data_IF_198928339941
#
_entry.id   IF_198928339941
#
_cell.length_a   1.000
_cell.length_b   1.000
_cell.length_c   1.000
_cell.angle_alpha   90.00
_cell.angle_beta   90.00
_cell.angle_gamma   90.00
#
_symmetry.space_group_name_H-M   'P 1'
#
loop_
_entity.id
_entity.type
_entity.pdbx_description
1 polymer ?
#
# COMPACT_ATOMS: atom_id res chain seq x y z
N UNK A 1 -27.97 -17.87 9.64
CA UNK A 1 -26.74 -18.94 9.04
C UNK A 1 -25.91 -18.36 8.75
N UNK A 2 -26.24 -17.41 7.37
CA UNK A 2 -24.74 -16.92 6.70
C UNK A 2 -24.08 -15.69 7.67
N UNK A 3 -24.57 -15.10 8.48
CA UNK A 3 -23.68 -14.39 9.13
C UNK A 3 -22.94 -14.71 10.30
N UNK A 4 -23.51 -15.83 11.04
CA UNK A 4 -22.54 -16.77 11.72
C UNK A 4 -20.97 -17.57 11.09
N UNK A 5 -21.96 -17.83 9.71
CA UNK A 5 -20.47 -19.02 9.26
C UNK A 5 -19.16 -17.68 8.95
N UNK A 6 -20.25 -16.68 8.57
CA UNK A 6 -19.02 -15.49 7.91
C UNK A 6 -17.77 -15.19 9.11
N UNK A 7 -18.38 -15.34 10.21
CA UNK A 7 -18.13 -14.48 12.00
C UNK A 7 -17.34 -15.75 12.31
N UNK A 8 -17.12 -16.89 11.78
CA UNK A 8 -16.46 -18.47 12.04
C UNK A 8 -15.51 -18.05 11.31
N UNK A 9 -15.81 -17.92 9.90
CA UNK A 9 -14.25 -17.88 8.90
C UNK A 9 -13.43 -16.93 9.31
N UNK A 10 -14.37 -15.56 9.56
CA UNK A 10 -12.94 -14.49 9.99
C UNK A 10 -12.63 -14.74 10.77
N UNK A 11 -12.77 -15.31 12.15
CA UNK A 11 -12.16 -15.64 13.38
C UNK A 11 -11.29 -16.50 13.01
N UNK A 12 -11.55 -17.44 12.08
CA UNK A 12 -10.37 -18.80 11.53
C UNK A 12 -9.65 -17.82 11.14
N UNK A 13 -9.56 -16.97 10.12
CA UNK A 13 -8.89 -16.52 9.10
C UNK A 13 -7.69 -15.52 9.94
N UNK A 14 -8.06 -14.85 11.32
CA UNK A 14 -7.24 -14.16 11.54
C UNK A 14 -6.54 -14.41 13.00
N UNK A 15 -7.45 -15.33 13.69
CA UNK A 15 -7.04 -16.02 15.02
C UNK A 15 -6.30 -17.13 15.20
N UNK A 16 -6.96 -18.31 14.30
CA UNK A 16 -6.46 -19.39 14.02
C UNK A 16 -5.20 -19.64 12.84
N UNK A 17 -5.15 -19.06 11.91
CA UNK A 17 -4.42 -19.71 10.63
C UNK A 17 -3.19 -19.01 11.15
N UNK A 18 -2.87 -17.54 12.12
CA UNK A 18 -1.88 -17.27 12.59
C UNK A 18 -0.82 -18.24 13.43
N UNK A 19 -1.61 -18.97 14.32
CA UNK A 19 -0.85 -19.85 14.74
C UNK A 19 -0.71 -20.73 14.64
N UNK A 20 -0.95 -21.58 13.33
CA UNK A 20 -1.21 -22.70 13.03
C UNK A 20 0.87 -22.67 13.01
N UNK A 21 1.33 -24.01 11.47
CA UNK A 21 2.61 -23.77 11.22
C UNK A 21 2.94 -23.30 10.16
N UNK A 22 4.09 -22.53 9.77
CA UNK A 22 4.32 -22.37 8.68
C UNK A 22 4.07 -22.24 7.74
N UNK A 23 4.16 -23.65 7.24
CA UNK A 23 4.10 -24.22 6.26
C UNK A 23 2.35 -24.55 5.89
N UNK A 24 1.89 -24.34 6.85
CA UNK A 24 0.24 -24.94 6.53
C UNK A 24 -0.43 -23.21 6.24
N UNK A 25 0.05 -22.10 6.55
CA UNK A 25 -0.60 -21.00 6.41
C UNK A 25 -1.42 -20.64 5.44
N UNK A 26 -0.15 -20.32 4.45
CA UNK A 26 -0.35 -19.67 2.58
C UNK A 26 -1.32 -20.45 1.97
N UNK A 27 -1.03 -21.84 1.89
CA UNK A 27 -2.47 -23.04 1.33
C UNK A 27 -3.40 -22.34 2.17
N UNK A 28 -3.72 -22.68 3.18
CA UNK A 28 -4.88 -21.63 4.37
C UNK A 28 -5.78 -20.70 3.97
N UNK A 29 -4.95 -19.77 3.57
CA UNK A 29 -5.57 -18.22 3.68
C UNK A 29 -5.70 -18.37 2.30
N UNK A 30 -5.26 -18.81 0.98
CA UNK A 30 -5.74 -18.65 -0.37
C UNK A 30 -7.05 -19.66 -0.53
N UNK A 31 -7.15 -20.76 0.18
CA UNK A 31 -8.57 -21.20 0.48
C UNK A 31 -9.44 -20.03 0.64
N UNK A 32 -9.36 -19.25 1.85
CA UNK A 32 -10.17 -18.68 2.18
C UNK A 32 -10.22 -17.31 1.54
N UNK A 33 -9.47 -16.91 1.48
CA UNK A 33 -9.44 -15.62 0.74
C UNK A 33 -10.41 -15.68 -0.35
N UNK A 34 -10.22 -16.81 -1.14
CA UNK A 34 -11.56 -17.51 -2.27
C UNK A 34 -12.48 -17.57 -1.71
N UNK A 35 -13.15 -17.68 -0.79
CA UNK A 35 -14.36 -17.66 0.10
C UNK A 35 -14.61 -16.44 0.28
N UNK A 36 -13.51 -15.63 0.88
CA UNK A 36 -14.22 -14.37 0.93
C UNK A 36 -14.54 -13.07 -0.08
N UNK A 37 -13.69 -13.54 -1.35
CA UNK A 37 -14.19 -12.75 -2.20
C UNK A 37 -15.32 -13.47 -2.93
N UNK A 38 -15.91 -13.90 -2.64
CA UNK A 38 -17.16 -14.76 -3.46
C UNK A 38 -18.20 -13.98 -2.02
N UNK A 39 -17.66 -13.62 -1.05
CA UNK A 39 -19.18 -13.44 -0.18
C UNK A 39 -18.92 -11.99 -0.38
N UNK A 40 -17.62 -11.28 -0.79
CA UNK A 40 -17.67 -9.75 -0.66
C UNK A 40 -18.48 -9.58 -2.30
N UNK A 41 -18.11 -10.07 -3.04
CA UNK A 41 -18.83 -9.72 -4.60
C UNK A 41 -20.29 -10.07 -4.18
N UNK A 42 -20.91 -11.05 -3.25
CA UNK A 42 -22.37 -10.94 -3.16
C UNK A 42 -22.38 -9.98 -2.59
N UNK A 43 -21.91 -8.93 -1.52
CA UNK A 43 -22.41 -7.85 -0.82
C UNK A 43 -22.30 -6.98 -1.79
N UNK A 44 -21.08 -7.00 -2.97
CA UNK A 44 -20.93 -5.81 -3.55
C UNK A 44 -22.29 -6.04 -4.70
N UNK A 45 -23.35 -5.80 -4.38
CA UNK A 45 -24.23 -4.97 -5.56
C UNK A 45 -23.87 -4.53 -7.22
N UNK A 46 -23.01 -5.79 -7.62
CA UNK A 46 -22.67 -5.06 -8.91
C UNK A 46 -22.90 -5.18 -9.81
N UNK A 47 -24.97 -5.21 -9.58
CA UNK A 47 -25.63 -4.63 -10.91
C UNK A 47 -26.03 -2.92 -10.65
N UNK A 48 -26.01 -2.40 -9.33
CA UNK A 48 -25.57 -0.83 -9.39
C UNK A 48 -25.01 -0.54 -10.11
N UNK A 49 -25.06 -0.18 -11.47
CA UNK A 49 -24.46 0.69 -12.78
C UNK A 49 -24.03 1.98 -11.93
N UNK A 50 -24.25 2.41 -10.88
CA UNK A 50 -24.12 4.04 -10.16
C UNK A 50 -24.20 4.01 -8.80
N UNK A 51 -23.62 3.32 -7.81
CA UNK A 51 -23.44 3.66 -6.22
C UNK A 51 -23.84 4.85 -6.12
N UNK A 52 -24.60 5.28 -4.82
CA UNK A 52 -24.61 6.89 -4.41
C UNK A 52 -23.76 6.86 -3.52
N UNK A 53 -23.89 8.46 -3.00
CA UNK A 53 -22.84 8.71 -1.83
C UNK A 53 -22.28 7.88 -0.87
N UNK A 54 -24.07 7.80 -0.19
CA UNK A 54 -24.30 6.82 0.96
C UNK A 54 -23.95 5.26 0.76
N UNK A 55 -24.28 4.49 -0.29
CA UNK A 55 -23.59 3.33 -0.71
C UNK A 55 -22.23 3.52 -0.81
N UNK A 56 -21.36 4.34 -1.09
CA UNK A 56 -19.80 4.39 -1.35
C UNK A 56 -19.16 4.15 -0.14
N UNK A 57 -19.87 5.35 0.78
CA UNK A 57 -19.78 5.59 2.39
C UNK A 57 -19.89 4.48 2.86
N UNK A 58 -21.08 3.76 3.04
CA UNK A 58 -21.57 2.53 4.12
C UNK A 58 -20.14 1.72 3.73
N UNK A 59 -19.79 1.16 2.01
CA UNK A 59 -18.69 0.34 1.66
C UNK A 59 -17.34 0.73 2.59
N UNK A 60 -17.39 2.13 2.39
CA UNK A 60 -15.73 2.73 3.28
C UNK A 60 -15.58 2.15 4.30
N UNK A 61 -16.34 2.38 5.39
CA UNK A 61 -16.55 2.55 6.17
C UNK A 61 -16.95 1.03 6.82
N UNK A 62 -17.41 0.44 6.39
CA UNK A 62 -17.25 -1.16 6.34
C UNK A 62 -15.52 -1.69 6.16
N UNK A 63 -15.06 -1.21 5.16
CA UNK A 63 -13.71 -1.78 4.60
C UNK A 63 -12.93 -1.48 5.40
N UNK A 64 -12.82 0.20 6.15
CA UNK A 64 -11.85 0.38 7.34
C UNK A 64 -11.84 -0.07 8.52
N UNK A 65 -13.37 -0.07 9.02
CA UNK A 65 -13.23 -1.53 10.25
C UNK A 65 -12.91 -2.92 9.98
N UNK A 66 -12.68 -3.36 8.69
CA UNK A 66 -12.23 -4.89 8.31
C UNK A 66 -11.12 -4.84 8.24
N UNK A 67 -10.24 -3.74 7.76
CA UNK A 67 -9.25 -3.62 7.61
C UNK A 67 -8.10 -3.66 8.80
N UNK A 68 -8.43 -2.85 9.74
CA UNK A 68 -8.49 -2.42 10.75
C UNK A 68 -8.27 -3.66 11.83
N UNK A 69 -9.76 -4.37 11.93
CA UNK A 69 -9.43 -5.89 12.66
C UNK A 69 -8.43 -6.71 11.92
N UNK A 70 -8.59 -6.71 10.45
CA UNK A 70 -7.37 -7.84 10.29
C UNK A 70 -6.35 -6.94 10.17
N UNK A 71 -5.82 -5.69 9.65
CA UNK A 71 -4.15 -5.00 10.75
C UNK A 71 -4.31 -5.36 12.07
N UNK A 72 -4.90 -5.29 13.13
CA UNK A 72 -4.38 -5.72 14.11
C UNK A 72 -4.02 -6.97 14.89
N UNK A 73 -4.73 -8.13 13.87
CA UNK A 73 -4.53 -9.61 14.30
C UNK A 73 -3.89 -10.58 13.80
N UNK A 74 -3.49 -10.12 12.04
CA UNK A 74 -2.73 -10.91 11.36
C UNK A 74 -1.15 -10.77 12.19
N UNK A 75 -0.68 -9.82 12.35
CA UNK A 75 0.60 -9.47 12.76
C UNK A 75 0.39 -8.97 14.13
N UNK A 76 1.64 -9.09 15.29
CA UNK A 76 2.00 -8.79 16.71
C UNK A 76 2.77 -7.03 15.79
N UNK A 77 2.47 -5.91 16.35
CA UNK A 77 3.36 -4.45 16.78
C UNK A 77 4.29 -5.28 17.58
N UNK A 78 5.68 -4.50 17.26
CA UNK A 78 6.80 -5.14 17.59
C UNK A 78 7.31 -4.59 18.79
N UNK A 79 7.37 -4.86 19.58
CA UNK A 79 6.98 -4.05 20.85
C UNK A 79 8.67 -3.49 21.61
N UNK A 80 9.83 -3.62 20.35
CA UNK A 80 10.65 -2.62 20.64
C UNK A 80 10.76 -1.20 20.00
N UNK A 81 9.83 -1.29 19.19
CA UNK A 81 9.56 -0.26 18.50
C UNK A 81 8.42 1.08 19.27
N UNK A 82 9.43 1.76 19.30
CA UNK A 82 8.13 3.40 20.26
C UNK A 82 7.31 3.86 19.47
N UNK A 83 5.85 4.06 19.49
CA UNK A 83 4.42 4.71 18.64
C UNK A 83 4.53 5.54 19.00
N UNK A 84 5.08 7.04 18.60
CA UNK A 84 4.64 8.42 18.93
C UNK A 84 3.72 9.35 18.19
N UNK A 85 2.59 10.32 18.53
CA UNK A 85 1.90 10.84 17.65
C UNK A 85 2.80 12.13 17.89
N UNK A 86 2.55 12.85 16.40
CA UNK A 86 3.44 14.16 16.48
C UNK A 86 2.75 15.31 16.51
N UNK A 87 2.48 16.01 17.82
CA UNK A 87 1.88 16.99 18.17
C UNK A 87 2.14 18.47 17.09
N UNK A 88 0.89 18.59 16.38
CA UNK A 88 0.91 20.06 15.68
C UNK A 88 1.48 19.77 14.53
N UNK A 89 1.54 18.86 13.99
CA UNK A 89 1.49 18.41 12.99
C UNK A 89 0.11 18.78 11.41
N UNK A 90 0.95 19.52 10.43
CA UNK A 90 -0.22 19.86 9.45
C UNK A 90 -1.31 18.89 9.35
N UNK A 91 -0.71 17.63 9.20
CA UNK A 91 -1.94 16.34 9.33
C UNK A 91 -1.37 15.32 10.42
N UNK A 92 -2.11 14.31 10.82
CA UNK A 92 -1.91 13.52 12.02
C UNK A 92 -0.70 12.87 11.09
N UNK A 93 0.07 12.59 12.41
CA UNK A 93 1.22 12.17 11.92
C UNK A 93 1.74 11.05 13.26
N UNK A 94 2.41 10.01 12.58
CA UNK A 94 2.84 9.49 13.63
C UNK A 94 4.18 9.11 13.36
N UNK A 95 5.75 8.27 14.61
CA UNK A 95 6.18 8.30 14.12
C UNK A 95 6.56 6.83 14.84
N UNK A 96 7.51 6.21 14.16
CA UNK A 96 7.31 4.90 14.21
C UNK A 96 9.31 4.90 15.36
N UNK A 97 10.01 4.18 16.18
CA UNK A 97 10.90 4.76 16.47
C UNK A 97 11.61 3.23 16.92
N UNK A 98 12.81 2.95 16.37
CA UNK A 98 13.38 1.57 16.83
C UNK A 98 14.54 1.84 17.88
N UNK A 99 14.82 0.68 18.32
CA UNK A 99 16.03 0.92 19.31
C UNK A 99 17.19 1.58 18.92
N UNK A 100 17.69 1.12 17.92
CA UNK A 100 18.93 1.73 17.28
C UNK A 100 18.85 2.71 15.59
N UNK A 101 18.06 3.58 15.42
CA UNK A 101 17.10 4.38 14.97
C UNK A 101 18.80 5.10 13.75
N UNK A 102 18.55 4.56 13.11
CA UNK A 102 19.45 5.18 11.55
C UNK A 102 19.73 6.55 12.33
N UNK A 103 20.92 7.57 11.93
CA UNK A 103 20.69 8.90 12.20
C UNK A 103 20.87 9.58 10.49
N UNK A 104 21.14 8.96 9.23
CA UNK A 104 21.04 9.34 8.25
C UNK A 104 20.09 9.22 7.41
N UNK A 105 19.16 8.49 7.69
CA UNK A 105 17.89 8.53 6.43
C UNK A 105 16.82 8.03 7.65
N UNK A 106 15.30 8.13 7.31
CA UNK A 106 14.51 8.22 7.65
C UNK A 106 12.97 7.56 6.50
N UNK A 107 11.95 6.90 7.05
CA UNK A 107 11.14 6.66 5.87
C UNK A 107 9.77 7.26 5.93
N UNK A 108 9.16 7.07 5.21
CA UNK A 108 7.78 8.01 4.70
C UNK A 108 6.91 7.04 4.63
N UNK A 109 5.61 6.28 5.34
CA UNK A 109 5.08 5.40 4.99
C UNK A 109 3.47 5.74 4.60
N UNK A 110 3.39 5.44 2.85
CA UNK A 110 1.85 5.83 2.64
C UNK A 110 0.96 4.41 2.57
N UNK A 111 0.25 4.86 3.42
CA UNK A 111 -0.68 3.15 3.51
C UNK A 111 -1.71 3.06 1.85
N UNK A 112 -2.03 1.81 1.76
CA UNK A 112 -3.20 1.52 1.31
C UNK A 112 -4.51 1.74 1.78
N UNK A 113 -5.09 0.75 0.72
CA UNK A 113 -6.70 0.55 1.24
C UNK A 113 -7.53 1.61 0.27
N UNK A 114 -6.97 1.25 -1.23
CA UNK A 114 -7.88 2.04 -2.79
C UNK A 114 -8.50 3.43 -2.40
N UNK A 115 -7.39 4.32 -1.41
CA UNK A 115 -7.91 5.85 -1.53
C UNK A 115 -9.13 5.80 -0.66
N UNK A 116 -9.87 4.60 -0.23
CA UNK A 116 -11.26 5.02 0.70
C UNK A 116 -10.88 3.67 2.25
N UNK A 117 -9.93 3.60 2.58
CA UNK A 117 -9.79 2.56 3.55
C UNK A 117 -8.04 2.63 3.87
N UNK A 118 -7.60 2.26 4.86
CA UNK A 118 -6.43 2.31 5.70
C UNK A 118 -6.49 3.44 6.59
N UNK A 119 -5.58 3.00 7.76
CA UNK A 119 -5.14 3.91 8.75
C UNK A 119 -3.87 3.04 9.65
N UNK A 120 -3.39 4.11 10.45
CA UNK A 120 -2.25 3.94 11.66
C UNK A 120 -3.01 2.50 12.26
N UNK A 121 -4.11 1.76 12.55
CA UNK A 121 -4.74 1.05 13.70
C UNK A 121 -3.92 -0.14 12.07
N UNK A 122 -4.46 -0.26 11.11
CA UNK A 122 -4.32 -1.26 10.29
C UNK A 122 -3.16 -1.72 9.68
N UNK A 123 -2.14 -0.31 10.10
CA UNK A 123 -0.62 -0.84 8.80
C UNK A 123 0.57 -0.50 10.14
N UNK A 124 0.07 -0.42 11.30
CA UNK A 124 1.33 -0.11 12.50
C UNK A 124 2.22 -1.17 12.44
N UNK A 125 1.15 -2.42 12.65
CA UNK A 125 2.03 -3.59 12.84
C UNK A 125 3.22 -4.42 11.85
N UNK A 126 2.96 -4.20 10.53
CA UNK A 126 4.03 -4.10 9.23
C UNK A 126 5.12 -3.06 9.50
N UNK A 127 4.63 -1.85 9.16
CA UNK A 127 5.43 -0.38 9.86
C UNK A 127 6.51 -0.70 10.68
N UNK A 128 6.09 -1.26 12.14
CA UNK A 128 6.99 -1.38 12.99
C UNK A 128 7.80 -3.33 13.08
N UNK A 129 7.45 -3.66 12.55
CA UNK A 129 8.82 -4.68 11.66
C UNK A 129 9.89 -3.88 10.79
N UNK A 130 9.24 -3.68 9.93
CA UNK A 130 9.90 -2.75 9.07
C UNK A 130 11.08 -2.11 9.84
N UNK A 131 10.31 -0.73 10.77
CA UNK A 131 11.34 -0.07 11.58
C UNK A 131 12.20 -0.54 12.30
N UNK A 132 11.90 -1.88 13.02
CA UNK A 132 12.94 -2.36 13.82
C UNK A 132 14.17 -3.08 13.18
N UNK A 133 13.68 -3.69 12.09
CA UNK A 133 14.39 -4.57 11.47
C UNK A 133 15.03 -3.85 10.44
N UNK A 134 15.12 -2.72 9.83
CA UNK A 134 15.63 -1.68 9.60
C UNK A 134 16.47 -0.87 9.75
N UNK A 135 16.26 -0.46 11.25
CA UNK A 135 16.77 0.21 12.19
C UNK A 135 16.14 1.96 11.36
N UNK A 136 15.34 1.60 10.70
CA UNK A 136 14.61 3.24 10.54
C UNK A 136 13.54 3.86 11.19
N UNK A 137 14.02 4.81 11.29
CA UNK A 137 12.74 5.78 11.76
C UNK A 137 11.68 5.73 11.09
N UNK A 138 10.38 5.48 10.75
CA UNK A 138 9.29 5.40 10.04
C UNK A 138 8.37 6.29 10.62
N UNK A 139 7.67 7.34 9.52
CA UNK A 139 6.30 7.99 9.87
C UNK A 139 5.35 7.60 9.21
N UNK A 140 4.76 7.70 9.70
CA UNK A 140 3.07 7.30 8.92
C UNK A 140 2.42 8.70 8.94
N UNK A 141 1.55 9.55 8.02
CA UNK A 141 0.09 9.81 8.23
C UNK A 141 -1.08 9.43 7.66
N UNK A 142 -1.55 9.89 8.15
CA UNK A 142 -3.61 9.72 7.59
C UNK A 142 -3.88 10.73 6.73
N UNK A 143 -4.22 10.26 5.65
CA UNK A 143 -4.50 11.27 4.61
C UNK A 143 -6.31 11.49 4.38
N UNK A 144 -6.68 12.48 3.76
CA UNK A 144 -8.35 12.24 3.65
C UNK A 144 -8.90 11.09 2.75
N UNK A 145 -9.54 10.44 3.03
CA UNK A 145 -10.49 9.27 2.32
C UNK A 145 -11.36 9.86 1.23
N UNK A 146 -11.53 8.92 0.43
CA UNK A 146 -13.04 8.94 -0.40
C UNK A 146 -14.22 7.72 0.73
N UNK A 147 -15.50 8.12 0.25
CA UNK A 147 -15.76 8.94 -0.65
C UNK A 147 -15.82 10.49 -0.13
N UNK A 148 -16.08 10.97 1.12
CA UNK A 148 -16.09 12.23 1.72
C UNK A 148 -14.76 12.89 1.19
N UNK A 149 -13.68 12.71 0.69
CA UNK A 149 -12.52 13.56 0.19
C UNK A 149 -11.93 12.73 -0.73
N UNK A 150 -12.44 13.41 -2.42
CA UNK A 150 -11.18 12.78 -3.60
C UNK A 150 -10.16 13.40 -3.89
N UNK A 151 -9.89 13.20 -4.98
CA UNK A 151 -8.64 13.96 -5.39
C UNK A 151 -9.07 15.46 -6.49
N UNK A 152 -8.19 15.69 -5.39
CA UNK A 152 -6.37 15.95 -4.60
C UNK A 152 -6.52 15.57 -3.29
N UNK A 153 -7.09 15.99 -2.86
CA UNK A 153 -7.20 15.70 -0.93
C UNK A 153 -6.15 15.17 -0.42
N UNK A 154 -5.84 13.67 -0.46
CA UNK A 154 -4.99 12.97 -0.12
C UNK A 154 -3.39 13.21 -0.97
N UNK A 155 -3.40 13.73 -2.12
CA UNK A 155 -2.63 14.23 -2.42
C UNK A 155 -1.64 15.62 -1.86
N UNK A 156 -2.99 16.60 -1.81
CA UNK A 156 -2.42 17.59 -0.82
C UNK A 156 -1.52 16.85 0.76
N UNK A 157 -2.69 16.56 1.47
CA UNK A 157 -2.00 15.51 2.64
C UNK A 157 -0.96 14.96 2.62
N UNK A 158 -0.64 14.21 1.81
CA UNK A 158 1.08 13.65 1.32
C UNK A 158 1.76 14.93 1.12
N UNK A 159 1.91 15.99 0.38
CA UNK A 159 2.91 17.18 0.54
C UNK A 159 3.29 17.79 1.76
N UNK A 160 1.87 17.88 2.30
CA UNK A 160 1.87 18.83 3.82
C UNK A 160 2.69 17.78 4.53
N UNK A 161 2.60 16.51 5.14
CA UNK A 161 3.17 15.43 5.31
C UNK A 161 4.69 15.41 5.02
N UNK A 162 4.84 15.15 4.23
CA UNK A 162 6.79 15.00 3.77
C UNK A 162 7.24 16.27 3.76
N UNK A 163 6.59 17.68 3.31
CA UNK A 163 7.21 18.83 3.31
C UNK A 163 7.69 19.03 4.93
N UNK A 164 6.36 18.64 5.71
CA UNK A 164 6.59 18.87 7.25
C UNK A 164 7.82 18.19 8.07
N UNK A 165 7.35 16.91 7.27
CA UNK A 165 8.90 15.66 8.07
C UNK A 165 10.14 15.71 7.59
N UNK A 166 10.65 16.60 6.27
CA UNK A 166 11.78 16.59 5.64
C UNK A 166 12.13 17.78 6.54
N UNK A 167 11.33 18.88 7.25
CA UNK A 167 12.22 19.92 7.93
C UNK A 167 12.58 19.31 9.53
N UNK A 168 12.47 18.30 9.71
CA UNK A 168 12.89 17.60 10.84
C UNK A 168 14.44 16.60 10.78
N UNK A 169 13.99 16.41 8.98
CA UNK A 169 15.69 15.77 8.76
C UNK A 169 16.19 16.51 7.46
N UNK A 170 16.60 17.37 7.80
CA UNK A 170 16.99 18.39 6.76
C UNK A 170 18.09 18.11 5.76
N UNK A 171 19.03 16.91 6.35
CA UNK A 171 20.36 16.52 5.86
C UNK A 171 20.23 14.65 5.77
N UNK A 172 19.24 14.43 6.05
CA UNK A 172 18.82 12.91 5.88
C UNK A 172 18.17 11.94 4.79
N UNK A 173 18.77 11.29 4.22
CA UNK A 173 18.05 10.29 3.11
C UNK A 173 16.34 9.83 3.25
N UNK A 174 16.06 10.50 2.80
CA UNK A 174 14.22 10.06 2.48
C UNK A 174 14.06 9.11 1.79
N UNK A 175 13.39 7.74 2.39
CA UNK A 175 12.30 6.42 1.67
C UNK A 175 11.21 6.64 1.73
N UNK A 176 10.70 6.62 1.02
CA UNK A 176 9.46 6.26 0.96
C UNK A 176 8.75 5.18 0.34
N UNK A 177 8.30 4.20 1.20
CA UNK A 177 7.48 3.64 1.53
C UNK A 177 5.85 3.38 1.00
N UNK A 178 5.73 2.90 0.00
CA UNK A 178 4.26 2.62 -0.48
C UNK A 178 3.48 1.58 -0.90
N UNK A 179 2.32 1.34 -0.25
CA UNK A 179 1.58 0.09 -0.31
C UNK A 179 0.11 0.25 -1.24
N UNK A 180 -0.35 -0.50 -2.20
CA UNK A 180 -1.27 -0.49 -3.06
C UNK A 180 -1.84 0.85 -3.62
N UNK A 181 -2.70 1.53 -3.16
CA UNK A 181 -3.26 3.38 -3.55
C UNK A 181 -1.97 3.81 -2.92
N UNK A 182 -1.33 3.64 -1.77
CA UNK A 182 -0.90 4.47 -0.88
C UNK A 182 0.92 4.00 -1.92
N UNK A 183 1.12 3.04 -2.39
CA UNK A 183 1.98 3.13 -3.64
C UNK A 183 1.58 4.32 -4.84
N UNK A 184 0.64 4.00 -5.52
CA UNK A 184 0.08 4.83 -6.29
C UNK A 184 0.28 6.36 -6.15
N UNK A 185 -0.14 6.84 -4.67
CA UNK A 185 0.04 8.33 -4.06
C UNK A 185 1.06 8.30 -3.71
N UNK A 186 2.29 7.82 -3.14
CA UNK A 186 3.74 8.13 -3.33
C UNK A 186 4.22 8.29 -4.68
N UNK A 187 4.10 7.56 -6.22
CA UNK A 187 4.42 7.50 -7.18
C UNK A 187 4.08 8.73 -7.66
N UNK A 188 2.88 9.26 -7.44
CA UNK A 188 1.74 10.21 -7.97
C UNK A 188 2.20 11.57 -7.20
N UNK A 189 3.31 11.54 -6.47
CA UNK A 189 3.90 12.82 -5.90
C UNK A 189 5.14 12.94 -6.73
N UNK A 190 5.95 11.79 -6.66
CA UNK A 190 7.38 11.71 -7.56
C UNK A 190 7.23 12.78 -8.91
N UNK A 191 6.18 12.14 -9.42
CA UNK A 191 5.97 12.39 -11.11
C UNK A 191 5.14 14.40 -11.19
N UNK A 192 4.63 14.13 -10.14
CA UNK A 192 3.99 15.90 -10.18
C UNK A 192 5.25 16.66 -10.31
N UNK A 193 4.79 17.52 -11.51
CA UNK A 193 6.00 18.78 -11.61
C UNK A 193 6.08 19.87 -10.75
N UNK A 194 4.95 19.98 -10.36
CA UNK A 194 4.59 20.75 -9.23
C UNK A 194 5.27 21.02 -8.25
N UNK A 195 5.24 19.49 -7.46
CA UNK A 195 6.13 19.38 -6.72
C UNK A 195 7.99 18.78 -6.74
N UNK A 196 8.42 19.14 -5.41
CA UNK A 196 9.64 19.69 -5.74
C UNK A 196 10.43 18.53 -4.92
N UNK A 197 10.15 18.44 -3.70
CA UNK A 197 10.43 17.44 -3.28
C UNK A 197 10.40 15.62 -3.57
N UNK A 198 11.38 14.52 -3.59
CA UNK A 198 11.71 13.20 -3.77
C UNK A 198 12.03 12.78 -2.85
N UNK A 199 11.92 11.62 -3.06
CA UNK A 199 12.17 10.70 -1.91
C UNK A 199 14.30 10.32 -2.29
N UNK A 200 15.20 10.14 -1.54
CA UNK A 200 15.77 9.20 -2.45
C UNK A 200 16.05 7.52 -3.16
N UNK A 201 15.27 6.83 -2.56
CA UNK A 201 14.44 5.92 -2.77
C UNK A 201 13.09 5.53 -2.24
N UNK A 202 12.47 5.08 -3.33
CA UNK A 202 11.24 4.31 -3.40
C UNK A 202 11.14 3.14 -3.18
N UNK A 203 9.86 2.36 -2.30
CA UNK A 203 9.51 0.92 -2.34
C UNK A 203 8.31 1.23 -2.22
N UNK A 204 8.05 0.14 -3.29
CA UNK A 204 6.39 -0.09 -3.58
C UNK A 204 6.10 -1.51 -3.57
N UNK A 205 5.31 -1.61 -2.69
CA UNK A 205 4.11 -2.81 -2.38
C UNK A 205 3.04 -3.35 -2.88
N UNK A 206 3.00 -3.86 -4.09
CA UNK A 206 1.63 -4.25 -4.73
C UNK A 206 1.61 -2.70 -5.25
N UNK A 207 1.95 -1.87 -6.11
CA UNK A 207 1.71 -0.45 -6.21
C UNK A 207 -0.07 -0.34 -6.92
N UNK A 208 -0.88 0.15 -6.67
CA UNK A 208 -2.22 0.72 -7.96
C UNK A 208 -1.59 1.57 -8.54
N UNK A 209 -1.09 1.36 -10.20
CA UNK A 209 -0.51 2.48 -10.96
C UNK A 209 -1.25 3.05 -11.74
N UNK A 210 -2.49 2.39 -12.69
CA UNK A 210 -3.33 2.55 -13.20
C UNK A 210 -4.55 2.60 -13.02
N UNK A 211 -5.58 3.95 -12.36
CA UNK A 211 -6.57 3.74 -12.35
C UNK A 211 -7.67 3.93 -13.13
N UNK A 212 -7.39 3.46 -14.68
CA UNK A 212 -8.21 3.83 -15.63
C UNK A 212 -8.60 1.93 -16.29
N UNK A 213 -7.80 0.89 -15.34
CA UNK A 213 -7.73 -0.33 -15.81
C UNK A 213 -9.16 -0.58 -15.87
N UNK A 214 -9.56 -0.92 -16.93
CA UNK A 214 -11.01 -1.33 -17.23
C UNK A 214 -11.17 -2.84 -17.56
N UNK A 215 -12.08 -3.56 -17.87
CA UNK A 215 -12.26 -4.93 -18.37
C UNK A 215 -11.53 -5.60 -19.48
N UNK A 216 -11.07 -4.76 -20.66
CA UNK A 216 -10.79 -4.88 -21.93
C UNK A 216 -9.57 -5.08 -22.33
N UNK A 217 -9.02 -4.43 -21.02
CA UNK A 217 -7.40 -4.38 -21.17
C UNK A 217 -6.70 -5.75 -20.35
N UNK A 218 -7.78 -6.16 -19.38
CA UNK A 218 -6.97 -7.46 -18.61
C UNK A 218 -7.43 -8.87 -19.62
N UNK A 219 -7.45 -8.80 -20.71
CA UNK A 219 -7.51 -10.22 -21.44
C UNK A 219 -6.22 -10.90 -21.74
N UNK A 220 -4.89 -10.63 -21.07
CA UNK A 220 -3.75 -11.65 -20.62
C UNK A 220 -3.67 -12.31 -19.75
N UNK A 221 -4.49 -11.98 -18.54
CA UNK A 221 -4.46 -12.66 -16.87
C UNK A 221 -5.16 -13.62 -16.75
N UNK A 222 -4.17 -15.03 -16.33
CA UNK A 222 -4.69 -16.03 -15.66
C UNK A 222 -4.61 -15.34 -14.18
N UNK A 223 -4.89 -14.54 -13.83
CA UNK A 223 -4.54 -13.50 -12.59
C UNK A 223 -5.29 -14.38 -11.98
N UNK A 224 -5.52 -14.87 -10.56
CA UNK A 224 -6.11 -15.90 -9.39
C UNK A 224 -6.67 -14.88 -8.35
N UNK A 225 -6.10 -13.20 -8.10
CA UNK A 225 -6.53 -12.98 -7.28
C UNK A 225 -7.41 -13.21 -6.51
N UNK A 226 -6.99 -13.13 -5.40
CA UNK A 226 -8.23 -14.16 -4.05
C UNK A 226 -8.72 -12.79 -3.23
N UNK A 227 -8.20 -11.65 -3.54
CA UNK A 227 -8.62 -10.35 -2.27
C UNK A 227 -9.04 -9.17 -3.26
N UNK A 228 -8.27 -8.57 -4.50
CA UNK A 228 -9.04 -7.45 -4.97
C UNK A 228 -9.88 -7.82 -6.37
N UNK A 229 -10.81 -6.81 -6.14
CA UNK A 229 -12.03 -7.18 -7.32
C UNK A 229 -12.17 -6.24 -8.11
N UNK A 230 -12.02 -6.90 -9.04
CA UNK A 230 -12.05 -6.38 -10.49
C UNK A 230 -13.05 -5.18 -11.28
N UNK A 231 -14.26 -5.37 -10.60
CA UNK A 231 -15.52 -5.11 -10.39
C UNK A 231 -15.62 -3.61 -9.67
N UNK A 232 -14.82 -3.73 -8.77
CA UNK A 232 -15.09 -2.19 -8.13
C UNK A 232 -13.55 -1.31 -8.19
N UNK A 233 -12.23 -2.04 -8.48
CA UNK A 233 -11.45 -1.20 -8.47
C UNK A 233 -11.71 -0.11 -10.05
N UNK A 234 -12.49 -0.28 -11.22
CA UNK A 234 -12.62 0.48 -11.88
C UNK A 234 -13.51 1.89 -11.56
N UNK A 235 -14.63 1.47 -10.82
CA UNK A 235 -15.34 2.63 -10.16
C UNK A 235 -14.91 3.55 -8.54
N UNK A 236 -14.26 2.55 -8.03
CA UNK A 236 -13.04 3.11 -6.82
C UNK A 236 -12.12 4.39 -7.91
N UNK A 237 -11.56 3.96 -8.97
CA UNK A 237 -10.67 4.54 -9.31
C UNK A 237 -11.07 5.85 -10.11
N UNK A 238 -12.11 6.01 -10.92
CA UNK A 238 -13.37 6.76 -11.10
C UNK A 238 -13.66 7.83 -10.56
N UNK A 239 -14.08 7.22 -9.61
CA UNK A 239 -14.88 7.97 -8.16
C UNK A 239 -13.66 9.01 -8.05
N UNK A 240 -12.42 8.28 -7.69
CA UNK A 240 -11.77 8.87 -6.47
C UNK A 240 -11.04 10.06 -7.61
N UNK A 241 -10.93 9.67 -8.66
CA UNK A 241 -10.31 10.81 -9.63
C UNK A 241 -11.22 11.69 -10.06
N UNK A 242 -12.66 11.45 -9.86
CA UNK A 242 -13.16 12.60 -10.14
C UNK A 242 -13.08 13.45 -11.73
N UNK A 243 -13.34 14.70 -11.77
CA UNK A 243 -13.11 15.54 -12.65
C UNK A 243 -11.22 15.58 -13.92
N UNK A 244 -10.88 14.96 -12.44
CA UNK A 244 -9.07 14.80 -13.29
C UNK A 244 -8.96 13.88 -14.14
N UNK A 245 -10.18 12.72 -14.40
CA UNK A 245 -9.84 11.67 -14.88
C UNK A 245 -9.16 10.66 -14.58
N UNK A 246 -9.17 9.06 -14.54
CA UNK A 246 -8.35 8.30 -14.32
C UNK A 246 -7.20 8.19 -14.74
N UNK A 247 -7.02 8.77 -15.93
CA UNK A 247 -5.61 8.95 -17.02
C UNK A 247 -4.70 9.77 -16.65
N UNK A 248 -5.08 10.56 -15.66
CA UNK A 248 -3.99 11.99 -15.24
C UNK A 248 -2.78 11.45 -14.91
N UNK A 249 -1.53 11.35 -15.20
CA UNK A 249 -0.24 10.88 -14.81
C UNK A 249 0.44 11.45 -12.91
N UNK A 250 -0.88 12.11 -12.14
CA UNK A 250 -0.19 12.03 -11.30
C UNK A 250 -1.21 10.62 -10.37
N UNK A 251 -2.54 10.37 -10.64
CA UNK A 251 -3.44 9.50 -10.11
C UNK A 251 -2.83 8.34 -10.63
N UNK A 252 -2.50 7.75 -12.21
CA UNK A 252 -1.65 6.74 -12.55
C UNK A 252 -0.81 7.14 -13.59
N UNK A 253 0.35 6.91 -12.68
CA UNK A 253 1.45 7.38 -13.13
C UNK A 253 2.16 6.37 -14.33
N UNK A 254 1.74 5.03 -14.39
CA UNK A 254 2.25 4.48 -15.99
C UNK A 254 1.54 5.10 -16.91
N UNK A 255 0.98 6.79 -17.20
CA UNK A 255 0.65 7.77 -18.51
C UNK A 255 2.09 8.59 -18.19
N UNK A 256 2.59 8.83 -16.55
CA UNK A 256 3.24 10.29 -16.39
C UNK A 256 5.15 10.19 -17.31
N UNK A 257 5.34 10.56 -17.02
CA UNK A 257 7.03 10.78 -17.35
C UNK A 257 8.16 10.70 -16.06
N UNK A 258 9.07 9.83 -15.67
CA UNK A 258 9.86 9.33 -15.13
C UNK A 258 11.08 9.61 -15.40
N UNK A 259 11.70 11.15 -16.15
CA UNK A 259 13.01 11.24 -16.52
C UNK A 259 13.80 11.40 -15.38
N UNK A 260 13.24 11.73 -14.16
CA UNK A 260 14.03 12.23 -12.90
C UNK A 260 13.24 11.40 -11.69
N UNK A 261 12.89 10.48 -11.77
CA UNK A 261 12.84 9.24 -11.18
C UNK A 261 13.38 8.41 -10.16
N UNK A 262 13.79 8.16 -8.37
CA UNK A 262 14.24 7.85 -8.17
C UNK A 262 14.58 6.21 -7.66
N UNK A 263 15.40 6.09 -7.70
CA UNK A 263 16.11 4.64 -7.45
C UNK A 263 14.87 3.63 -6.37
N UNK A 264 14.28 2.67 -7.28
CA UNK A 264 12.80 2.03 -6.08
C UNK A 264 13.64 0.33 -6.53
N UNK A 265 12.84 -0.02 -4.99
CA UNK A 265 12.33 -1.85 -5.10
C UNK A 265 10.81 -1.53 -5.22
N UNK A 266 10.59 -2.55 -6.74
CA UNK A 266 8.45 -2.96 -6.59
C UNK A 266 8.65 -4.33 -6.39
N UNK A 267 8.29 -4.48 -5.13
CA UNK A 267 7.49 -5.76 -4.61
C UNK A 267 6.41 -6.04 -5.40
N UNK A 268 5.91 -7.26 -5.90
CA UNK A 268 4.62 -7.77 -6.60
C UNK A 268 4.02 -8.97 -6.83
N UNK A 269 2.95 -9.26 -6.50
CA UNK A 269 2.85 -11.32 -7.04
C UNK A 269 2.62 -11.22 -8.41
N UNK A 270 2.49 -12.16 -8.87
CA UNK A 270 2.29 -12.87 -10.22
C UNK A 270 0.46 -13.03 -10.32
N UNK A 271 -0.30 -13.34 -9.10
CA UNK A 271 -1.34 -13.30 -9.37
C UNK A 271 -2.47 -12.46 -8.63
N UNK A 272 -1.74 -11.35 -8.06
CA UNK A 272 -2.47 -10.25 -8.23
C UNK A 272 -3.08 -9.38 -9.64
N UNK A 273 -3.90 -8.25 -9.61
CA UNK A 273 -4.56 -7.46 -10.78
C UNK A 273 -3.29 -6.66 -10.79
N UNK A 274 -3.08 -6.15 -10.07
CA UNK A 274 -1.85 -5.15 -10.34
C UNK A 274 -0.42 -5.13 -10.69
N UNK A 275 -0.20 -6.45 -11.06
CA UNK A 275 0.81 -7.31 -11.43
C UNK A 275 1.45 -6.50 -12.59
N UNK A 276 0.48 -6.00 -13.60
CA UNK A 276 0.82 -5.42 -15.28
C UNK A 276 1.37 -3.91 -14.76
N UNK A 277 0.55 -3.22 -14.04
CA UNK A 277 0.94 -1.73 -13.63
C UNK A 277 2.23 -1.84 -13.32
N UNK A 278 3.09 -2.84 -12.65
CA UNK A 278 4.30 -2.79 -11.89
C UNK A 278 5.10 -2.93 -13.12
N UNK A 279 4.77 -4.39 -13.99
CA UNK A 279 5.68 -4.72 -15.33
C UNK A 279 5.95 -3.41 -16.43
N UNK A 280 4.58 -2.92 -16.49
CA UNK A 280 4.40 -1.92 -17.68
C UNK A 280 5.38 -0.75 -16.44
N UNK A 281 5.08 -0.25 -15.53
CA UNK A 281 5.79 1.27 -14.98
C UNK A 281 7.80 0.18 -14.95
N UNK A 282 8.04 -0.93 -14.46
CA UNK A 282 9.62 -0.93 -14.06
C UNK A 282 9.97 -0.91 -15.86
N UNK A 283 9.31 -1.67 -16.85
CA UNK A 283 9.80 -1.44 -18.51
C UNK A 283 10.06 -0.02 -18.47
N UNK A 284 9.33 1.32 -18.41
CA UNK A 284 9.18 1.92 -18.40
C UNK A 284 10.44 3.29 -17.78
N UNK A 285 10.87 2.47 -16.48
CA UNK A 285 11.88 2.93 -15.85
C UNK A 285 13.19 2.79 -16.42
N UNK A 286 13.01 1.11 -16.86
CA UNK A 286 13.98 0.43 -17.39
C UNK A 286 14.64 1.16 -18.72
N UNK A 287 13.61 2.14 -19.58
CA UNK A 287 13.81 2.51 -20.82
C UNK A 287 14.80 3.86 -20.49
N UNK A 288 14.21 4.24 -19.66
CA UNK A 288 15.09 5.85 -19.25
C UNK A 288 16.28 5.32 -18.21
N UNK A 289 17.18 4.26 -17.83
CA UNK A 289 17.74 3.82 -17.10
C UNK A 289 17.89 4.52 -15.76
N UNK A 290 16.96 4.10 -15.57
CA UNK A 290 16.42 4.02 -13.82
C UNK A 290 16.44 2.79 -13.31
N UNK A 291 17.50 2.97 -12.12
CA UNK A 291 17.53 1.52 -10.89
C UNK A 291 16.28 1.33 -10.76
N UNK A 292 16.01 -0.08 -11.20
CA UNK A 292 15.05 -0.71 -10.64
C UNK A 292 14.87 -1.97 -9.92
N UNK A 293 14.81 -2.33 -8.97
CA UNK A 293 14.76 -3.67 -8.44
C UNK A 293 13.60 -4.18 -8.24
N UNK A 294 12.93 -4.85 -9.82
CA UNK A 294 11.81 -5.52 -9.39
C UNK A 294 11.57 -7.21 -8.52
N UNK A 295 10.64 -7.33 -7.80
CA UNK A 295 11.31 -8.55 -7.13
C UNK A 295 9.43 -9.45 -6.60
N UNK A 296 9.49 -10.49 -7.39
CA UNK A 296 8.40 -11.01 -7.95
C UNK A 296 7.86 -12.37 -6.98
N UNK A 297 6.72 -12.68 -6.75
CA UNK A 297 6.15 -13.63 -5.81
C UNK A 297 5.33 -14.47 -6.68
N UNK A 298 5.21 -15.86 -6.86
CA UNK A 298 4.54 -16.53 -6.90
C UNK A 298 3.33 -17.04 -5.97
N UNK A 299 1.93 -17.65 -6.33
CA UNK A 299 0.64 -18.49 -5.11
C UNK A 299 0.93 -17.61 -4.00
N UNK A 300 0.77 -16.12 -3.78
CA UNK A 300 0.28 -15.20 -3.32
C UNK A 300 -0.58 -14.53 -3.60
N UNK A 301 -0.97 -13.47 -2.64
CA UNK A 301 -2.18 -12.51 -3.21
C UNK A 301 -1.53 -11.14 -2.79
N UNK A 302 -2.84 -9.93 -3.39
CA UNK A 302 -2.40 -8.70 -3.16
C UNK A 302 -1.81 -8.60 -1.65
N UNK A 303 -0.80 -7.61 -1.36
CA UNK A 303 -0.42 -7.19 -0.28
C UNK A 303 -0.20 -8.25 0.51
N UNK A 304 0.14 -9.60 0.47
CA UNK A 304 0.71 -10.78 1.09
C UNK A 304 1.60 -10.42 2.19
N UNK A 305 2.71 -9.30 2.60
CA UNK A 305 3.36 -8.83 3.45
C UNK A 305 2.21 -8.79 4.84
N UNK A 306 1.30 -8.29 4.45
CA UNK A 306 0.47 -8.14 5.92
C UNK A 306 -0.43 -9.63 6.60
N UNK A 307 0.44 -10.50 5.95
CA UNK A 307 0.14 -12.42 6.67
C UNK A 307 1.20 -12.73 7.02
N UNK A 308 0.93 -13.45 7.88
CA UNK A 308 2.01 -14.13 8.94
C UNK A 308 2.39 -15.57 8.35
N UNK A 309 2.98 -15.59 7.14
CA UNK A 309 3.16 -16.25 5.72
C UNK A 309 4.43 -16.24 6.13
N UNK A 310 5.38 -17.15 5.90
CA UNK A 310 6.66 -17.53 5.06
C UNK A 310 7.38 -16.87 3.89
N UNK A 311 6.36 -16.10 2.99
CA UNK A 311 6.53 -15.39 2.02
C UNK A 311 6.11 -14.36 2.16
N UNK A 312 5.52 -13.70 3.33
CA UNK A 312 5.98 -12.24 3.75
C UNK A 312 7.26 -11.39 4.67
N UNK A 313 7.45 -13.07 5.85
CA UNK A 313 8.61 -12.81 6.10
C UNK A 313 9.94 -12.73 5.03
N UNK A 314 10.28 -13.70 4.09
CA UNK A 314 11.04 -13.23 3.05
C UNK A 314 10.85 -12.38 2.36
N UNK A 315 9.74 -11.14 2.02
CA UNK A 315 9.61 -10.17 1.29
C UNK A 315 9.87 -9.21 1.97
N UNK A 316 9.83 -9.16 3.46
CA UNK A 316 10.14 -7.86 4.55
C UNK A 316 11.69 -8.09 4.60
N UNK A 317 12.31 -9.32 4.47
CA UNK A 317 13.82 -9.43 4.54
C UNK A 317 14.28 -8.73 3.80
N UNK A 318 13.78 -9.18 2.40
CA UNK A 318 14.14 -8.23 0.93
C UNK A 318 14.12 -6.86 1.11
N UNK A 319 12.86 -6.07 1.92
CA UNK A 319 13.22 -4.47 2.41
C UNK A 319 14.15 -4.19 3.08
N UNK A 320 14.22 -4.73 3.96
CA UNK A 320 15.08 -4.56 5.00
C UNK A 320 16.97 -4.56 4.68
N UNK A 321 17.16 -5.69 3.60
CA UNK A 321 18.47 -6.04 2.69
C UNK A 321 18.41 -4.68 1.75
N UNK A 322 17.61 -3.91 1.62
CA UNK A 322 17.53 -3.02 0.40
C UNK A 322 17.57 -1.65 1.05
N UNK A 323 16.83 -1.63 2.18
CA UNK A 323 17.20 -0.23 3.04
C UNK A 323 18.74 0.16 3.67
N UNK A 324 19.02 -1.24 3.89
CA UNK A 324 20.42 -1.91 4.56
C UNK A 324 21.42 -1.30 3.29
N UNK A 325 21.24 -1.68 2.69
CA UNK A 325 22.04 -1.68 0.83
C UNK A 325 22.37 -0.21 0.74
N UNK A 326 21.70 0.45 0.79
CA UNK A 326 21.66 2.26 0.61
C UNK A 326 22.39 2.65 1.11
N UNK A 327 23.77 3.14 0.44
CA UNK A 327 24.75 3.70 1.15
C UNK A 327 24.18 5.32 1.54
N UNK A 328 24.67 6.34 2.77
CA UNK A 328 24.70 7.49 2.76
C UNK A 328 25.22 8.50 2.24
N UNK A 329 24.55 8.76 1.15
CA UNK A 329 25.06 10.05 0.02
C UNK A 329 25.14 11.26 1.22
N UNK A 330 26.25 11.34 1.65
CA UNK A 330 26.13 12.83 1.87
C UNK A 330 26.19 14.08 1.08
N UNK A 331 25.12 14.40 0.52
CA UNK A 331 24.84 15.77 -0.17
C UNK A 331 25.96 16.93 0.99
N UNK A 332 26.61 16.97 0.47
CA UNK A 332 27.73 17.95 0.51
C UNK A 332 27.29 19.28 -0.13
#
# INVERSE_FOLDING_TARGET
MISILAKILEKFTIEIIPTLPMFMRTPLYLNILKLRKVKDRLRLDVTKKNPTFEDRLDYALDSRANLNNSGEKLHNFNSNVVLEEIKDGPVKIYKFIPPNSSKDKYGIYFHGGGYFAGSITSHKNLISQISNDSNLTVYFFEYRLSPEYNFPSAHEDAKLAVDFIKTLHPDDQSIWIGESAGGGLATGLVVDKEYLEKPDNLILLSPWLDLSDNFEDKKFFKNSDVTIIIEGMFEVGEYYAGEYGTKNPILSPVYADVDDFPDVLIQVCTDELLYNDAIEFVKKLEDKNINVQLQTWDGVWHAWQFFPIKEAYEALEKIVEYIKSLEFHSSK
#
